data_IF_234963055534
#
_entry.id   IF_234963055534
#
_cell.length_a   1.000
_cell.length_b   1.000
_cell.length_c   1.000
_cell.angle_alpha   90.00
_cell.angle_beta   90.00
_cell.angle_gamma   90.00
#
_symmetry.space_group_name_H-M   'P 1'
#
loop_
_entity.id
_entity.type
_entity.pdbx_description
1 polymer ?
#
# COMPACT_ATOMS: atom_id res chain seq x y z
N UNK A 1 -42.83 -27.69 0.96
CA UNK A 1 -42.59 -28.14 -0.43
C UNK A 1 -41.15 -27.54 -1.08
N UNK A 2 -40.53 -29.02 -1.82
CA UNK A 2 -39.40 -29.17 -2.42
C UNK A 2 -39.70 -28.20 -3.80
N UNK A 3 -38.79 -27.11 -3.91
CA UNK A 3 -37.98 -27.59 -4.81
C UNK A 3 -36.36 -26.36 -4.88
N UNK A 4 -35.80 -26.84 -4.69
CA UNK A 4 -34.13 -27.00 -4.98
C UNK A 4 -34.05 -25.89 -6.91
N UNK A 5 -34.40 -24.53 -5.99
CA UNK A 5 -34.05 -23.73 -7.42
C UNK A 5 -32.16 -23.89 -7.17
N UNK A 6 -31.32 -23.78 -5.79
CA UNK A 6 -30.18 -23.46 -5.52
C UNK A 6 -29.36 -24.88 -6.07
N UNK A 7 -29.47 -25.90 -6.48
CA UNK A 7 -28.55 -27.13 -6.90
C UNK A 7 -28.69 -26.75 -8.57
N UNK A 8 -30.08 -26.49 -8.98
CA UNK A 8 -29.75 -25.96 -10.46
C UNK A 8 -29.61 -25.20 -11.15
N UNK A 9 -29.49 -23.79 -9.88
CA UNK A 9 -28.94 -22.41 -10.46
C UNK A 9 -27.43 -22.66 -10.25
N UNK A 10 -27.17 -23.67 -8.69
CA UNK A 10 -25.28 -24.01 -9.24
C UNK A 10 -25.32 -24.50 -9.91
N UNK A 11 -25.82 -25.69 -10.75
CA UNK A 11 -25.55 -26.52 -11.86
C UNK A 11 -25.20 -25.72 -13.21
N UNK A 12 -26.37 -24.31 -13.00
CA UNK A 12 -26.29 -23.98 -13.99
C UNK A 12 -24.87 -23.07 -14.56
N UNK A 13 -24.85 -22.29 -13.30
CA UNK A 13 -23.38 -21.53 -13.21
C UNK A 13 -22.13 -22.65 -13.78
N UNK A 14 -22.03 -23.56 -12.65
CA UNK A 14 -21.33 -24.55 -12.89
C UNK A 14 -20.65 -25.11 -13.75
N UNK A 15 -21.59 -25.59 -15.13
CA UNK A 15 -22.03 -25.92 -16.46
C UNK A 15 -21.83 -24.51 -17.25
N UNK A 16 -22.49 -23.42 -16.95
CA UNK A 16 -22.36 -22.44 -18.45
C UNK A 16 -21.02 -21.62 -17.73
N UNK A 17 -21.29 -21.00 -17.22
CA UNK A 17 -19.96 -20.00 -16.99
C UNK A 17 -18.55 -19.85 -16.82
N UNK A 18 -17.61 -20.22 -17.62
CA UNK A 18 -16.05 -20.40 -17.84
C UNK A 18 -15.47 -19.58 -16.99
N UNK A 19 -16.10 -18.27 -16.64
CA UNK A 19 -15.19 -17.02 -15.89
C UNK A 19 -15.45 -17.25 -14.49
N UNK A 20 -16.54 -17.47 -14.31
CA UNK A 20 -16.47 -17.83 -12.43
C UNK A 20 -16.21 -18.95 -12.00
N UNK A 21 -16.05 -20.20 -12.90
CA UNK A 21 -14.93 -21.32 -12.96
C UNK A 21 -13.46 -20.59 -12.72
N UNK A 22 -12.90 -19.44 -13.19
CA UNK A 22 -11.99 -18.95 -13.41
C UNK A 22 -11.71 -18.21 -12.29
N UNK A 23 -12.88 -17.62 -11.65
CA UNK A 23 -12.96 -16.52 -10.14
C UNK A 23 -12.84 -17.51 -9.49
N UNK A 24 -13.10 -18.39 -9.15
CA UNK A 24 -13.33 -19.58 -8.02
C UNK A 24 -12.05 -20.27 -8.11
N UNK A 25 -11.16 -20.97 -9.68
CA UNK A 25 -10.05 -20.80 -9.44
C UNK A 25 -8.89 -20.03 -8.77
N UNK A 26 -9.19 -18.95 -8.34
CA UNK A 26 -8.18 -18.09 -7.70
C UNK A 26 -8.39 -18.11 -6.15
N UNK A 27 -9.41 -18.53 -5.98
CA UNK A 27 -10.06 -18.74 -4.50
C UNK A 27 -9.67 -19.80 -3.80
N UNK A 28 -9.65 -20.33 -2.88
CA UNK A 28 -9.51 -21.90 -2.61
C UNK A 28 -10.66 -22.22 -1.65
N UNK A 29 -11.66 -23.14 -2.36
CA UNK A 29 -12.70 -23.50 -1.60
C UNK A 29 -13.18 -23.46 -0.29
N UNK A 30 -12.15 -23.19 0.48
CA UNK A 30 -12.09 -23.24 2.22
C UNK A 30 -12.33 -22.02 2.36
N UNK A 31 -12.12 -20.73 1.39
CA UNK A 31 -12.27 -19.26 1.89
C UNK A 31 -13.60 -18.90 1.48
N UNK A 32 -15.03 -18.80 1.63
CA UNK A 32 -16.33 -18.44 1.11
C UNK A 32 -16.72 -18.95 2.29
N UNK A 33 -17.32 -18.29 2.93
CA UNK A 33 -17.98 -17.97 4.41
C UNK A 33 -19.50 -17.81 3.25
N UNK A 34 -20.24 -19.40 3.34
CA UNK A 34 -21.37 -18.98 2.52
C UNK A 34 -22.12 -17.61 3.07
N UNK A 35 -22.33 -17.06 3.84
CA UNK A 35 -22.79 -15.75 4.22
C UNK A 35 -22.27 -14.16 3.68
N UNK A 36 -20.57 -14.53 3.23
CA UNK A 36 -20.31 -13.64 2.36
C UNK A 36 -20.54 -13.56 1.26
N UNK A 37 -20.64 -14.63 0.61
CA UNK A 37 -21.31 -14.62 -1.26
C UNK A 37 -22.75 -14.41 -0.77
N UNK A 38 -23.77 -14.73 -0.34
CA UNK A 38 -24.69 -13.96 -0.25
C UNK A 38 -25.12 -12.59 -0.57
N UNK A 39 -24.53 -12.14 0.69
CA UNK A 39 -24.26 -10.80 0.90
C UNK A 39 -23.65 -10.01 -0.36
N UNK A 40 -22.59 -10.78 -0.38
CA UNK A 40 -22.13 -9.91 -2.05
C UNK A 40 -22.98 -9.78 -3.38
N UNK A 41 -23.51 -11.33 -3.43
CA UNK A 41 -24.38 -11.34 -4.44
C UNK A 41 -25.92 -10.56 -4.62
N UNK A 42 -26.28 -10.57 -2.72
CA UNK A 42 -27.44 -9.50 -2.79
C UNK A 42 -26.85 -8.32 -2.47
N UNK A 43 -25.44 -7.16 -2.31
CA UNK A 43 -25.80 -6.26 -2.85
C UNK A 43 -24.88 -5.67 -3.97
N UNK A 44 -24.78 -6.96 -5.17
CA UNK A 44 -24.80 -6.19 -6.28
C UNK A 44 -26.08 -6.56 -7.16
N UNK A 45 -26.75 -7.59 -6.84
CA UNK A 45 -28.60 -7.85 -7.08
C UNK A 45 -29.10 -6.34 -6.89
N UNK A 46 -28.86 -5.81 -5.58
CA UNK A 46 -29.87 -4.41 -5.28
C UNK A 46 -28.99 -3.08 -6.04
N UNK A 47 -27.53 -3.36 -6.22
CA UNK A 47 -26.58 -1.85 -7.13
C UNK A 47 -27.32 -1.78 -8.03
N UNK A 48 -27.15 -3.30 -8.75
CA UNK A 48 -27.69 -3.24 -10.60
C UNK A 48 -29.52 -2.92 -10.40
N UNK A 49 -30.17 -3.07 -9.38
CA UNK A 49 -31.44 -2.47 -9.78
C UNK A 49 -31.57 -1.18 -8.82
N UNK A 50 -30.80 -1.07 -8.01
CA UNK A 50 -31.01 0.62 -7.86
C UNK A 50 -30.18 1.66 -8.85
N UNK A 51 -29.26 1.17 -9.74
CA UNK A 51 -28.73 1.76 -10.95
C UNK A 51 -29.20 2.04 -12.26
N UNK A 52 -30.37 1.03 -11.87
CA UNK A 52 -31.00 0.66 -13.23
C UNK A 52 -31.66 2.15 -13.89
N UNK A 53 -31.64 3.10 -13.48
CA UNK A 53 -31.58 4.51 -14.06
C UNK A 53 -30.59 5.19 -14.57
N UNK A 54 -29.65 4.51 -14.44
CA UNK A 54 -28.55 5.36 -14.67
C UNK A 54 -28.22 4.89 -16.58
N UNK A 55 -28.41 6.07 -17.63
CA UNK A 55 -29.00 6.13 -18.99
C UNK A 55 -27.60 5.50 -19.75
N UNK A 56 -26.88 5.12 -18.89
CA UNK A 56 -25.34 4.53 -19.67
C UNK A 56 -25.49 3.26 -19.42
N UNK A 57 -26.23 2.45 -18.67
CA UNK A 57 -26.82 1.01 -18.94
C UNK A 57 -27.49 0.86 -19.19
N UNK A 58 -28.91 1.30 -19.62
CA UNK A 58 -30.09 0.97 -20.81
C UNK A 58 -29.95 0.25 -22.00
N UNK A 59 -30.69 -0.35 -21.74
CA UNK A 59 -30.26 -1.38 -23.34
C UNK A 59 -28.85 -2.50 -23.31
N UNK A 60 -28.15 -2.56 -22.04
CA UNK A 60 -27.41 -3.56 -22.24
C UNK A 60 -27.97 -4.65 -21.70
N UNK A 61 -27.45 -5.73 -22.20
CA UNK A 61 -27.11 -7.23 -21.49
C UNK A 61 -27.01 -7.60 -20.38
N UNK A 62 -27.37 -8.34 -19.24
CA UNK A 62 -27.32 -8.60 -17.98
C UNK A 62 -25.75 -8.73 -18.01
N UNK A 63 -24.56 -9.38 -18.80
CA UNK A 63 -23.92 -10.04 -18.76
C UNK A 63 -22.93 -9.07 -18.79
N UNK A 64 -23.41 -7.76 -20.11
CA UNK A 64 -22.25 -6.94 -20.24
C UNK A 64 -22.55 -5.11 -18.77
N UNK A 65 -24.34 -5.29 -17.67
CA UNK A 65 -23.87 -4.96 -17.07
C UNK A 65 -22.95 -5.55 -15.91
N UNK A 66 -23.15 -7.00 -15.69
CA UNK A 66 -21.91 -7.32 -14.79
C UNK A 66 -20.44 -7.05 -14.84
N UNK A 67 -20.03 -7.01 -15.61
CA UNK A 67 -18.49 -6.96 -16.46
C UNK A 67 -18.34 -5.32 -16.23
N UNK A 68 -19.23 -4.56 -16.64
CA UNK A 68 -18.97 -3.52 -16.36
C UNK A 68 -18.60 -2.74 -14.38
N UNK A 69 -19.63 -3.63 -13.68
CA UNK A 69 -19.68 -3.11 -12.22
C UNK A 69 -18.71 -4.21 -12.12
N UNK A 70 -18.03 -5.54 -12.15
CA UNK A 70 -16.81 -6.01 -11.61
C UNK A 70 -15.94 -5.11 -11.99
N UNK A 71 -15.49 -4.78 -12.89
CA UNK A 71 -14.17 -3.66 -13.66
C UNK A 71 -14.45 -2.59 -12.93
N UNK A 72 -15.38 -1.88 -12.85
CA UNK A 72 -15.34 -0.60 -11.78
C UNK A 72 -15.63 -0.59 -10.29
N UNK A 73 -16.40 -1.65 -9.38
CA UNK A 73 -16.94 -1.37 -8.30
C UNK A 73 -16.55 -2.64 -7.14
N UNK A 74 -16.00 -3.65 -7.86
CA UNK A 74 -15.73 -4.83 -7.17
C UNK A 74 -14.30 -4.78 -6.98
N UNK A 75 -13.63 -4.37 -7.76
CA UNK A 75 -11.76 -4.16 -7.89
C UNK A 75 -11.79 -2.91 -6.74
N UNK A 76 -12.43 -1.89 -6.55
CA UNK A 76 -11.80 -0.40 -6.10
C UNK A 76 -12.75 -0.65 -4.52
N UNK A 77 -12.76 -1.48 -4.14
CA UNK A 77 -13.28 -1.25 -2.62
C UNK A 77 -14.37 -0.65 -2.37
N UNK A 78 -15.13 0.50 -3.01
CA UNK A 78 -15.90 1.05 -2.97
C UNK A 78 -17.74 0.33 -2.42
N UNK A 79 -17.56 -1.07 -3.15
CA UNK A 79 -19.00 -1.69 -2.78
C UNK A 79 -18.66 -2.04 -1.36
N UNK A 80 -17.31 -2.31 -0.96
CA UNK A 80 -17.07 -2.72 0.37
C UNK A 80 -17.65 -1.61 1.39
N UNK A 81 -17.66 -0.79 1.32
CA UNK A 81 -17.80 0.82 1.95
C UNK A 81 -19.14 1.34 1.76
N UNK A 82 -19.56 0.61 0.61
CA UNK A 82 -21.16 0.98 0.61
C UNK A 82 -21.68 0.21 1.28
N UNK A 83 -21.33 -1.27 1.29
CA UNK A 83 -22.02 -2.27 2.25
C UNK A 83 -22.11 -1.89 3.50
N UNK A 84 -20.77 -1.63 4.22
CA UNK A 84 -20.11 -1.22 5.55
C UNK A 84 -21.06 -0.15 5.77
N UNK A 85 -21.75 0.61 4.98
CA UNK A 85 -22.46 2.09 5.61
C UNK A 85 -23.55 2.00 5.24
N UNK A 86 -24.70 0.91 4.58
CA UNK A 86 -25.98 0.48 4.61
C UNK A 86 -25.84 -0.70 5.68
N UNK A 87 -25.28 -1.71 5.88
CA UNK A 87 -25.30 -2.87 6.89
C UNK A 87 -24.31 -2.68 8.25
N UNK A 88 -24.64 -1.96 8.83
CA UNK A 88 -23.29 -1.72 9.99
C UNK A 88 -23.23 -2.56 11.13
N UNK A 89 -24.17 -3.59 11.19
CA UNK A 89 -24.26 -4.82 12.05
C UNK A 89 -23.12 -6.01 11.72
N UNK A 90 -22.52 -6.37 10.25
CA UNK A 90 -22.01 -6.94 9.44
C UNK A 90 -20.46 -6.86 10.41
N UNK A 91 -20.40 -5.92 11.28
CA UNK A 91 -18.65 -5.46 11.55
C UNK A 91 -18.22 -7.20 12.47
N UNK A 92 -18.77 -7.82 12.81
CA UNK A 92 -17.74 -8.75 13.48
C UNK A 92 -17.67 -10.38 13.01
N UNK A 93 -17.83 -10.13 12.29
CA UNK A 93 -16.97 -11.52 11.40
C UNK A 93 -16.02 -11.15 10.22
N UNK A 94 -15.56 -10.29 9.84
CA UNK A 94 -14.30 -10.14 8.90
C UNK A 94 -13.54 -9.20 9.17
N UNK A 95 -12.16 -9.99 10.15
CA UNK A 95 -11.23 -8.98 10.25
C UNK A 95 -10.17 -9.01 9.38
N UNK A 96 -10.56 -8.49 7.92
CA UNK A 96 -9.50 -8.50 6.99
C UNK A 96 -8.31 -7.66 7.48
N UNK A 97 -7.34 -7.98 7.61
CA UNK A 97 -5.89 -7.38 7.72
C UNK A 97 -5.01 -7.66 7.11
N UNK A 98 -3.78 -7.11 6.59
CA UNK A 98 -2.98 -7.70 6.22
C UNK A 98 -1.93 -7.52 7.19
N UNK A 99 -1.65 -6.85 8.27
CA UNK A 99 -1.16 -6.68 9.76
C UNK A 99 -1.79 -6.37 10.62
N UNK A 100 -2.23 -7.26 11.26
CA UNK A 100 -2.67 -6.62 13.33
C UNK A 100 -1.11 -6.80 13.97
N UNK A 101 -1.60 -5.45 14.93
CA UNK A 101 -0.69 -6.00 16.18
C UNK A 101 -1.47 -5.83 17.43
N UNK A 102 -1.37 -6.36 18.30
CA UNK A 102 -1.90 -6.78 20.25
C UNK A 102 -1.20 -6.42 20.80
N UNK A 103 -1.26 -5.32 21.72
CA UNK A 103 -0.21 -4.60 22.74
C UNK A 103 1.43 -5.18 22.44
N UNK A 104 1.89 -4.57 21.67
CA UNK A 104 3.18 -4.53 20.62
C UNK A 104 4.17 -3.74 21.66
N UNK A 105 5.24 -4.29 22.44
CA UNK A 105 5.57 -3.62 23.24
C UNK A 105 7.34 -3.83 23.03
N UNK A 106 8.19 -2.76 23.23
CA UNK A 106 9.92 -3.20 22.71
C UNK A 106 10.40 -2.60 23.52
N UNK A 107 11.70 -2.75 24.06
CA UNK A 107 12.89 -2.34 24.68
C UNK A 107 14.23 -2.66 24.02
N UNK A 108 14.82 -1.79 24.12
CA UNK A 108 16.16 -2.18 23.66
C UNK A 108 16.80 -2.14 25.07
N UNK A 109 18.30 -2.86 24.77
CA UNK A 109 18.84 -3.58 25.97
C UNK A 109 19.14 -2.11 26.93
N UNK A 110 18.50 -2.81 27.99
CA UNK A 110 19.28 -1.66 28.91
C UNK A 110 17.83 -1.14 29.40
N UNK A 111 16.32 -1.61 29.54
CA UNK A 111 15.52 -1.04 30.04
C UNK A 111 14.85 0.21 29.38
N UNK A 112 15.51 0.84 28.50
CA UNK A 112 14.87 2.00 27.25
C UNK A 112 13.38 1.38 26.24
N UNK A 113 12.20 1.52 26.73
CA UNK A 113 11.14 1.28 26.46
C UNK A 113 11.19 1.97 25.49
N UNK A 114 11.03 2.02 24.06
CA UNK A 114 10.78 2.32 22.63
C UNK A 114 9.31 1.99 22.19
N UNK A 115 8.83 0.97 22.57
CA UNK A 115 7.28 1.03 21.98
C UNK A 115 6.48 0.19 23.13
N UNK A 116 5.58 1.11 23.34
CA UNK A 116 4.68 0.36 24.50
C UNK A 116 3.57 0.03 24.24
N UNK A 117 2.54 -0.92 24.20
CA UNK A 117 1.30 -1.51 24.09
C UNK A 117 0.65 -1.04 22.54
N UNK A 118 1.38 -1.16 21.81
CA UNK A 118 1.05 -0.21 20.29
C UNK A 118 0.09 -1.72 19.59
N UNK A 119 -1.10 -1.09 19.58
CA UNK A 119 -2.36 -2.07 18.56
C UNK A 119 -2.38 -1.14 17.58
N UNK A 120 -2.40 -1.68 16.59
CA UNK A 120 -3.02 -1.18 14.92
C UNK A 120 -3.31 -2.25 14.28
N UNK A 121 -4.39 -2.08 13.51
CA UNK A 121 -4.95 -3.01 12.47
C UNK A 121 -4.68 -1.93 11.13
N UNK A 122 -3.92 -3.01 9.89
CA UNK A 122 -3.68 -2.14 8.67
C UNK A 122 -4.73 -3.08 7.88
N UNK A 123 -5.26 -2.31 6.81
CA UNK A 123 -5.94 -3.21 5.93
C UNK A 123 -5.63 -3.57 4.46
N UNK A 124 -6.11 -3.86 3.36
CA UNK A 124 -5.26 -4.10 2.32
C UNK A 124 -5.43 -2.78 1.12
N UNK A 125 -4.97 -2.39 0.85
CA UNK A 125 -4.76 -0.95 -0.19
C UNK A 125 -4.82 0.52 1.18
N UNK A 126 -4.81 0.60 2.39
CA UNK A 126 -4.57 1.42 3.39
C UNK A 126 -2.85 1.84 2.94
N UNK A 127 -2.67 3.65 3.01
CA UNK A 127 -1.75 4.22 2.99
C UNK A 127 -1.18 5.01 4.69
N UNK A 128 -0.32 4.07 5.08
CA UNK A 128 0.44 4.72 6.42
C UNK A 128 1.42 5.28 6.68
N UNK A 129 1.26 6.40 7.33
CA UNK A 129 2.71 6.88 7.36
C UNK A 129 3.07 7.36 9.11
N UNK A 130 4.47 6.89 8.96
CA UNK A 130 5.01 6.86 10.57
C UNK A 130 6.05 8.28 10.67
N UNK A 131 5.29 9.32 11.32
CA UNK A 131 5.77 9.89 11.86
C UNK A 131 6.35 10.27 13.02
N UNK A 132 7.42 11.62 12.92
CA UNK A 132 8.47 11.93 14.36
C UNK A 132 9.59 12.65 14.20
N UNK A 133 9.92 13.20 15.20
CA UNK A 133 11.77 13.76 15.15
C UNK A 133 12.65 12.26 14.40
N UNK A 134 13.62 12.85 14.80
CA UNK A 134 14.98 12.33 14.29
C UNK A 134 15.12 11.30 15.06
N UNK A 135 15.60 9.74 15.28
CA UNK A 135 15.48 9.16 16.86
C UNK A 135 14.38 8.91 17.71
N UNK A 136 13.30 9.18 16.80
CA UNK A 136 12.07 8.79 17.85
C UNK A 136 11.13 7.34 17.80
N UNK A 137 12.04 6.60 17.17
CA UNK A 137 11.80 5.12 17.20
C UNK A 137 10.92 4.61 15.55
N UNK A 138 10.90 5.43 14.86
CA UNK A 138 10.02 4.98 13.55
C UNK A 138 11.25 3.70 12.69
N UNK A 139 12.40 3.80 12.58
CA UNK A 139 12.68 2.70 11.74
C UNK A 139 12.48 1.10 13.07
N UNK A 140 12.92 1.51 14.06
CA UNK A 140 12.47 0.45 15.49
C UNK A 140 11.29 -0.01 15.11
N UNK A 141 10.35 0.80 15.22
CA UNK A 141 8.06 0.04 14.59
C UNK A 141 8.70 -0.46 13.95
N UNK A 142 9.30 -0.24 12.22
CA UNK A 142 9.23 -0.82 11.11
C UNK A 142 9.70 -2.22 11.34
N UNK A 143 10.84 -2.14 12.37
CA UNK A 143 11.77 -3.75 12.46
C UNK A 143 11.22 -4.23 13.08
N UNK A 144 10.33 -4.03 14.07
CA UNK A 144 9.49 -4.78 15.06
C UNK A 144 8.04 -5.16 14.36
N UNK A 145 7.74 -4.35 13.15
CA UNK A 145 6.66 -5.01 12.39
C UNK A 145 7.09 -5.60 11.30
N UNK A 146 8.04 -5.64 10.87
CA UNK A 146 8.89 -6.91 10.12
C UNK A 146 9.49 -7.81 10.72
N UNK A 147 9.35 -8.48 12.13
CA UNK A 147 9.14 -9.24 12.74
C UNK A 147 11.02 -9.34 13.01
N UNK A 148 11.38 -8.64 12.47
CA UNK A 148 13.33 -8.32 12.50
C UNK A 148 13.68 -8.00 14.08
N UNK A 149 13.12 -7.89 15.25
CA UNK A 149 13.34 -7.71 16.82
C UNK A 149 12.11 -8.32 17.47
N UNK A 150 12.85 -9.16 18.28
CA UNK A 150 12.07 -9.99 19.48
C UNK A 150 11.29 -8.69 20.08
N UNK A 151 9.67 -8.81 20.64
CA UNK A 151 9.42 -8.30 20.91
C UNK A 151 8.08 -8.76 21.95
N UNK A 152 7.57 -8.03 22.98
CA UNK A 152 6.20 -8.59 23.33
C UNK A 152 4.48 -8.34 22.88
N UNK A 153 3.44 -9.13 22.99
CA UNK A 153 2.50 -8.62 22.66
C UNK A 153 2.48 -9.53 20.99
N UNK A 154 1.41 -9.91 20.48
CA UNK A 154 0.92 -10.52 18.97
C UNK A 154 1.33 -9.46 17.79
N UNK A 155 1.87 -10.45 16.38
CA UNK A 155 2.12 -9.53 15.45
C UNK A 155 1.18 -11.23 14.31
N UNK A 156 -0.12 -10.63 14.00
CA UNK A 156 -0.71 -11.33 13.09
C UNK A 156 -0.56 -10.83 11.29
N UNK A 157 0.40 -11.64 10.55
CA UNK A 157 -0.17 -11.30 9.43
C UNK A 157 -0.66 -12.04 8.29
N UNK A 158 -1.70 -11.59 7.89
CA UNK A 158 -3.07 -11.86 7.17
C UNK A 158 -2.70 -12.07 5.75
N UNK A 159 -1.75 -12.45 5.01
CA UNK A 159 -1.65 -12.74 3.84
C UNK A 159 -1.12 -14.35 4.02
N UNK A 160 -1.34 -15.17 3.24
CA UNK A 160 -0.54 -16.61 2.91
C UNK A 160 0.69 -15.61 2.52
N UNK A 161 2.32 -16.40 2.78
CA UNK A 161 3.55 -16.57 2.51
C UNK A 161 3.88 -14.91 2.54
N UNK A 162 3.20 -13.95 3.46
CA UNK A 162 3.92 -12.75 3.84
C UNK A 162 4.82 -12.03 3.45
N UNK A 163 6.01 -12.86 4.05
CA UNK A 163 7.66 -12.30 3.23
C UNK A 163 7.58 -12.90 1.82
N UNK A 164 7.21 -12.93 1.48
CA UNK A 164 7.34 -13.24 -0.14
C UNK A 164 6.34 -12.22 -0.89
N UNK A 165 5.76 -11.25 -0.11
CA UNK A 165 4.83 -9.87 -0.54
C UNK A 165 4.92 -8.55 -0.02
N UNK A 166 6.13 -9.11 0.66
CA UNK A 166 6.66 -7.84 1.36
C UNK A 166 7.75 -6.74 0.28
N UNK A 167 7.43 -5.69 0.08
CA UNK A 167 8.39 -4.76 -1.03
C UNK A 167 9.04 -3.83 0.07
N UNK A 168 10.44 -3.96 0.89
CA UNK A 168 10.81 -3.57 1.76
C UNK A 168 12.14 -2.30 1.03
N UNK A 169 11.60 -1.45 1.96
CA UNK A 169 12.95 -0.50 1.43
C UNK A 169 13.85 0.35 2.95
N UNK A 170 15.22 0.06 3.35
CA UNK A 170 15.48 -0.02 4.84
C UNK A 170 16.18 1.17 4.13
N UNK A 171 16.64 2.15 5.26
CA UNK A 171 17.91 3.25 5.34
C UNK A 171 19.13 2.84 4.66
N UNK A 172 19.69 1.79 4.77
CA UNK A 172 21.05 1.31 4.69
C UNK A 172 20.94 0.05 3.61
N UNK A 173 19.60 -0.42 2.61
CA UNK A 173 20.00 -1.40 1.34
C UNK A 173 20.08 -0.89 0.47
N UNK A 174 20.87 -1.28 -0.70
CA UNK A 174 21.41 -1.03 -1.29
C UNK A 174 21.74 -2.21 -2.96
N UNK A 175 21.67 -1.56 -3.88
CA UNK A 175 22.28 -2.52 -5.05
C UNK A 175 23.13 -3.44 -5.15
N UNK A 176 23.01 -4.72 -5.92
CA UNK A 176 24.21 -5.65 -6.08
C UNK A 176 24.58 -5.02 -7.35
N UNK A 177 26.33 -5.29 -7.32
CA UNK A 177 26.86 -5.00 -8.61
C UNK A 177 26.61 -5.94 -10.06
N UNK A 178 26.62 -5.78 -10.77
CA UNK A 178 25.74 -6.37 -12.10
C UNK A 178 24.89 -5.50 -12.63
N UNK A 179 24.07 -6.28 -14.00
CA UNK A 179 23.09 -5.87 -14.34
C UNK A 179 22.07 -4.93 -13.73
N UNK A 180 22.07 -3.30 -13.96
CA UNK A 180 20.79 -2.83 -13.30
C UNK A 180 19.08 -3.61 -13.64
N UNK A 181 18.71 -3.79 -14.53
CA UNK A 181 17.46 -4.62 -14.94
C UNK A 181 17.54 -5.89 -14.26
N UNK A 182 18.44 -6.71 -13.53
CA UNK A 182 18.28 -7.54 -12.82
C UNK A 182 18.03 -7.10 -11.70
N UNK A 183 18.57 -6.44 -10.67
CA UNK A 183 18.56 -5.37 -9.80
C UNK A 183 17.10 -5.43 -9.38
N UNK A 184 16.45 -4.68 -9.95
CA UNK A 184 15.28 -4.45 -10.65
C UNK A 184 13.89 -5.87 -10.70
N UNK A 185 14.23 -6.79 -11.12
CA UNK A 185 13.50 -7.62 -11.53
C UNK A 185 13.73 -8.63 -10.67
N UNK A 186 14.65 -9.30 -10.39
CA UNK A 186 15.28 -10.21 -9.72
C UNK A 186 15.45 -11.59 -10.45
N UNK A 187 14.74 -12.70 -10.23
CA UNK A 187 14.55 -13.66 -10.91
C UNK A 187 14.15 -13.85 -12.42
N UNK A 188 12.93 -12.98 -12.18
CA UNK A 188 12.18 -12.95 -13.56
C UNK A 188 12.75 -12.26 -14.91
N UNK A 189 12.15 -13.33 -15.57
CA UNK A 189 12.51 -13.15 -17.14
C UNK A 189 12.75 -11.92 -17.68
N UNK A 190 13.45 -11.41 -18.22
CA UNK A 190 13.22 -10.07 -19.30
C UNK A 190 12.52 -10.11 -20.50
N UNK A 191 10.91 -10.15 -20.21
CA UNK A 191 10.32 -10.35 -21.30
C UNK A 191 9.69 -8.81 -21.74
N UNK A 192 8.60 -8.78 -22.86
CA UNK A 192 8.36 -7.15 -23.57
C UNK A 192 7.16 -6.76 -22.05
N UNK A 193 6.62 -7.46 -21.51
CA UNK A 193 5.65 -6.65 -20.61
C UNK A 193 6.73 -6.49 -19.37
N UNK A 194 7.59 -7.29 -18.70
CA UNK A 194 8.26 -6.73 -17.71
C UNK A 194 9.37 -5.78 -17.42
N UNK A 195 9.73 -5.35 -19.20
CA UNK A 195 9.82 -4.17 -19.59
C UNK A 195 9.38 -2.60 -19.48
N UNK A 196 7.91 -2.70 -19.78
CA UNK A 196 6.87 -1.87 -19.82
C UNK A 196 6.19 -1.84 -17.71
N UNK A 197 6.57 -3.07 -17.03
CA UNK A 197 6.58 -2.79 -15.70
C UNK A 197 7.85 -2.09 -15.43
N UNK A 198 9.02 -2.13 -16.05
CA UNK A 198 10.10 -1.70 -15.56
C UNK A 198 10.24 -0.13 -15.81
N UNK A 199 9.90 0.31 -17.04
CA UNK A 199 10.11 1.52 -17.58
C UNK A 199 8.49 2.42 -16.89
N UNK A 200 7.34 1.58 -16.32
CA UNK A 200 6.60 2.67 -15.42
C UNK A 200 7.28 2.79 -14.12
N UNK A 201 7.56 1.72 -13.29
CA UNK A 201 8.49 2.20 -11.92
C UNK A 201 9.59 2.82 -12.16
N UNK A 202 10.32 3.02 -13.20
CA UNK A 202 11.45 3.81 -12.98
C UNK A 202 11.29 5.66 -13.53
N UNK A 203 9.94 5.72 -14.22
CA UNK A 203 9.43 6.85 -14.39
C UNK A 203 8.45 7.44 -13.15
N UNK A 204 7.88 6.14 -12.22
CA UNK A 204 6.58 6.72 -11.04
C UNK A 204 7.96 7.06 -9.92
N UNK A 205 9.32 6.47 -9.57
CA UNK A 205 10.23 7.38 -8.90
C UNK A 205 11.31 8.49 -9.48
N UNK A 206 10.85 9.20 -10.75
CA UNK A 206 11.74 9.96 -11.46
C UNK A 206 13.04 9.74 -11.88
N UNK A 207 13.15 8.90 -12.03
CA UNK A 207 14.53 8.24 -12.42
C UNK A 207 15.35 8.26 -13.91
N UNK A 208 13.44 8.31 -15.10
CA UNK A 208 14.31 8.33 -16.35
C UNK A 208 15.19 9.01 -16.88
N UNK A 209 15.30 10.08 -16.59
CA UNK A 209 16.44 10.72 -17.60
C UNK A 209 18.23 10.17 -16.81
N UNK A 210 17.82 9.84 -15.79
CA UNK A 210 19.38 9.22 -14.98
C UNK A 210 19.39 7.99 -15.44
N UNK A 211 18.47 7.01 -16.28
CA UNK A 211 18.56 6.26 -16.17
C UNK A 211 19.05 6.17 -18.19
N UNK A 212 18.82 7.47 -18.72
CA UNK A 212 18.83 7.19 -19.99
C UNK A 212 20.48 7.66 -20.49
N UNK A 213 20.76 8.70 -19.17
CA UNK A 213 21.95 9.06 -19.30
C UNK A 213 23.33 7.88 -19.25
N UNK A 214 22.59 6.75 -18.56
CA UNK A 214 23.62 5.61 -18.41
C UNK A 214 24.12 5.00 -20.10
N UNK A 215 25.54 4.47 -20.46
CA UNK A 215 25.68 4.06 -21.75
C UNK A 215 25.32 2.87 -22.31
N UNK A 216 24.49 2.12 -21.08
CA UNK A 216 23.09 1.08 -22.06
C UNK A 216 22.10 1.42 -21.08
N UNK A 217 21.62 2.37 -20.74
CA UNK A 217 20.74 2.59 -20.17
C UNK A 217 20.12 1.30 -19.21
N UNK A 218 18.80 1.26 -19.42
CA UNK A 218 18.45 0.13 -17.95
C UNK A 218 19.57 -1.38 -18.08
N UNK A 219 20.02 -1.23 -18.89
CA UNK A 219 20.75 -2.73 -19.59
C UNK A 219 22.36 -2.52 -19.00
N UNK A 220 22.41 -1.14 -18.22
CA UNK A 220 24.44 -0.92 -18.06
C UNK A 220 24.02 -1.67 -16.41
N UNK A 221 25.97 -1.82 -16.03
CA UNK A 221 26.02 -2.55 -15.25
C UNK A 221 26.13 -1.39 -14.05
N UNK A 222 25.60 -1.83 -12.85
CA UNK A 222 26.19 -1.34 -11.62
C UNK A 222 27.41 -1.77 -10.83
N UNK A 223 28.30 -0.83 -10.64
CA UNK A 223 29.81 -1.33 -10.28
C UNK A 223 29.63 -1.29 -8.74
N UNK A 224 30.50 -2.20 -8.23
CA UNK A 224 31.43 -2.03 -6.22
C UNK A 224 31.01 -1.13 -5.83
N UNK A 225 30.09 -0.43 -4.86
CA UNK A 225 29.18 0.21 -4.38
C UNK A 225 29.13 1.81 -5.18
N UNK A 226 28.68 1.49 -6.12
CA UNK A 226 27.45 2.25 -7.16
C UNK A 226 28.15 3.55 -7.18
N UNK A 227 29.64 3.88 -8.03
CA UNK A 227 30.09 5.09 -8.12
C UNK A 227 29.37 5.31 -9.27
N UNK A 228 28.72 5.30 -9.57
CA UNK A 228 27.93 5.60 -11.56
C UNK A 228 26.26 6.29 -10.64
N UNK A 229 26.04 6.13 -9.56
CA UNK A 229 24.91 6.71 -8.81
C UNK A 229 25.10 7.32 -7.37
N UNK A 230 24.51 8.14 -7.27
CA UNK A 230 23.94 8.52 -5.85
C UNK A 230 23.08 7.89 -5.14
N UNK A 231 23.67 7.79 -3.60
CA UNK A 231 22.75 7.18 -2.27
C UNK A 231 21.32 7.42 -3.08
N UNK A 232 20.56 8.55 -3.21
CA UNK A 232 19.55 9.08 -3.29
C UNK A 232 18.81 8.24 -4.45
N UNK A 233 19.48 8.19 -5.70
CA UNK A 233 19.35 7.61 -6.82
C UNK A 233 19.10 6.06 -6.60
N UNK A 234 20.32 5.53 -5.31
CA UNK A 234 20.06 3.96 -5.26
C UNK A 234 18.59 3.73 -4.75
N UNK A 235 18.60 4.36 -3.51
CA UNK A 235 17.07 4.85 -2.63
C UNK A 235 15.67 4.42 -3.74
N UNK A 236 15.81 5.53 -5.02
CA UNK A 236 15.01 5.53 -5.69
C UNK A 236 14.41 4.02 -6.33
N UNK A 237 15.64 3.54 -6.90
CA UNK A 237 15.52 2.83 -7.67
C UNK A 237 15.50 1.01 -7.01
N UNK A 238 15.47 0.98 -5.59
CA UNK A 238 14.71 -0.11 -3.91
C UNK A 238 13.18 0.24 -3.99
N UNK A 239 13.04 1.25 -4.36
CA UNK A 239 11.60 1.86 -4.17
C UNK A 239 11.06 1.69 -5.41
N UNK A 240 11.62 1.50 -6.45
CA UNK A 240 11.35 1.17 -8.00
C UNK A 240 11.16 -0.53 -7.72
N UNK A 241 12.05 -0.98 -7.56
CA UNK A 241 11.96 -2.74 -7.22
C UNK A 241 11.27 -3.08 -5.97
N UNK A 242 11.05 -2.15 -5.46
CA UNK A 242 9.35 -2.92 -4.65
C UNK A 242 8.44 -2.83 -4.90
N UNK A 243 8.04 -1.61 -6.22
CA UNK A 243 6.68 -1.78 -6.55
C UNK A 243 6.34 -2.67 -7.82
N UNK A 244 7.72 -3.31 -8.46
CA UNK A 244 7.44 -4.28 -9.43
C UNK A 244 7.54 -5.61 -9.19
N UNK A 245 7.36 -5.95 -7.87
CA UNK A 245 7.66 -7.30 -7.22
C UNK A 245 5.82 -7.66 -7.14
N UNK A 246 5.53 -8.93 -6.71
CA UNK A 246 4.09 -8.93 -6.48
C UNK A 246 3.91 -8.91 -5.10
N UNK A 247 4.28 -7.30 -4.43
CA UNK A 247 4.24 -7.50 -3.11
C UNK A 247 3.19 -6.27 -3.03
N UNK A 248 2.22 -7.45 -1.60
CA UNK A 248 1.12 -6.57 -1.45
C UNK A 248 1.43 -5.09 0.14
N UNK A 249 2.30 -5.44 0.60
CA UNK A 249 2.46 -4.48 1.29
C UNK A 249 3.94 -3.76 1.28
N UNK A 250 3.89 -2.48 1.17
CA UNK A 250 5.10 -1.67 1.05
C UNK A 250 5.28 -1.45 2.15
N UNK A 251 6.65 -1.60 2.46
CA UNK A 251 7.15 -0.59 3.45
C UNK A 251 8.60 -0.05 3.41
N UNK A 252 8.47 1.05 3.55
CA UNK A 252 9.69 2.36 3.33
C UNK A 252 10.11 3.20 4.12
N UNK A 253 11.56 3.03 4.25
CA UNK A 253 12.44 3.67 5.32
C UNK A 253 13.09 4.94 5.03
N UNK A 254 12.18 6.08 5.37
CA UNK A 254 12.54 7.58 4.62
C UNK A 254 13.51 7.25 3.64
N UNK A 255 12.73 6.73 2.51
CA UNK A 255 13.00 6.51 1.12
C UNK A 255 13.79 7.52 0.50
N UNK A 256 12.76 8.84 0.89
CA UNK A 256 13.41 10.38 0.14
C UNK A 256 13.79 11.70 0.38
N UNK A 257 14.71 10.62 1.61
CA UNK A 257 14.88 11.84 2.75
C UNK A 257 16.02 12.84 2.38
N UNK A 258 16.97 12.80 1.05
CA UNK A 258 17.79 13.15 0.46
C UNK A 258 17.50 13.86 -1.53
N UNK A 259 16.17 14.31 -1.01
CA UNK A 259 15.21 14.76 -2.11
C UNK A 259 14.99 15.87 -1.77
N UNK A 260 14.87 17.03 -2.87
CA UNK A 260 13.49 17.98 -2.11
C UNK A 260 12.44 17.96 -2.31
N UNK A 261 11.90 19.12 -1.60
CA UNK A 261 10.10 18.86 -1.61
C UNK A 261 9.14 18.22 -2.97
N UNK A 262 9.79 19.40 -3.84
CA UNK A 262 9.16 19.12 -5.24
C UNK A 262 9.40 18.23 -6.24
N UNK A 263 10.85 16.62 -5.49
CA UNK A 263 10.86 15.94 -6.52
C UNK A 263 9.98 14.78 -5.49
N UNK A 264 10.04 14.86 -3.75
CA UNK A 264 9.14 14.33 -3.11
C UNK A 264 8.18 13.84 -4.03
N UNK A 265 7.63 15.60 -4.13
CA UNK A 265 5.64 15.32 -4.13
C UNK A 265 5.29 14.85 -5.54
N UNK A 266 6.58 15.12 -7.03
CA UNK A 266 6.39 14.53 -7.96
C UNK A 266 5.88 12.56 -7.61
N UNK A 267 7.06 12.25 -6.76
CA UNK A 267 6.83 10.84 -6.44
C UNK A 267 6.03 10.43 -6.32
N UNK A 268 5.77 11.24 -4.55
CA UNK A 268 4.51 10.60 -4.47
C UNK A 268 3.19 10.78 -5.13
N UNK A 269 3.32 12.17 -5.67
CA UNK A 269 1.78 12.00 -6.74
C UNK A 269 2.02 10.91 -8.26
N UNK A 270 3.22 10.42 -8.64
CA UNK A 270 3.06 9.37 -9.25
C UNK A 270 3.25 8.07 -8.80
N UNK A 271 3.24 8.14 -7.83
CA UNK A 271 2.84 6.51 -6.75
C UNK A 271 1.72 6.39 -6.12
N UNK A 272 1.19 7.50 -5.30
CA UNK A 272 -0.06 7.17 -4.32
C UNK A 272 -1.08 6.97 -4.84
N UNK A 273 -1.25 8.45 -5.86
CA UNK A 273 -2.36 8.54 -7.06
C UNK A 273 -2.66 7.89 -8.06
N UNK A 274 -1.62 6.94 -8.37
CA UNK A 274 -1.56 6.19 -9.44
C UNK A 274 -2.62 4.99 -9.39
N UNK A 275 -3.05 4.94 -10.92
CA UNK A 275 -3.98 3.29 -10.40
C UNK A 275 -3.36 2.06 -10.27
N UNK A 276 -2.25 2.14 -11.38
CA UNK A 276 -1.14 1.22 -11.07
C UNK A 276 -0.50 0.96 -9.79
N UNK A 277 -0.83 1.44 -8.69
CA UNK A 277 -0.45 0.84 -7.78
C UNK A 277 -1.58 1.24 -6.17
N UNK A 278 -2.67 0.98 -6.50
CA UNK A 278 -3.66 1.45 -5.84
C UNK A 278 -4.34 0.21 -5.38
N UNK A 279 -4.02 -1.11 -5.19
CA UNK A 279 -3.88 -1.75 -4.67
C UNK A 279 -2.57 -2.36 -3.94
N UNK A 280 -1.65 -1.81 -3.43
CA UNK A 280 -0.61 -1.71 -2.18
C UNK A 280 -1.05 -1.05 -1.19
N UNK A 281 -0.38 -1.64 -0.05
CA UNK A 281 -0.75 -1.58 1.02
C UNK A 281 0.75 -0.55 1.15
N UNK A 282 1.05 0.63 1.71
CA UNK A 282 1.60 1.05 2.15
C UNK A 282 2.13 1.51 4.00
N UNK A 283 3.27 0.94 4.43
CA UNK A 283 3.94 1.92 5.68
C UNK A 283 5.06 2.95 4.68
N UNK A 284 5.02 3.58 5.05
CA UNK A 284 5.72 4.62 4.98
C UNK A 284 6.23 5.64 5.88
N UNK A 285 7.75 5.76 6.31
CA UNK A 285 8.06 6.24 7.88
C UNK A 285 8.85 7.99 6.82
N UNK A 286 8.55 8.92 7.32
CA UNK A 286 9.36 9.88 7.00
C UNK A 286 9.12 10.82 8.66
N UNK A 287 9.96 11.91 8.25
CA UNK A 287 10.27 13.12 9.07
C UNK A 287 10.05 14.39 8.19
N UNK A 288 9.47 14.08 7.04
CA UNK A 288 8.73 15.42 6.06
C UNK A 288 6.79 15.22 6.29
N UNK A 289 6.70 15.83 5.91
CA UNK A 289 5.45 16.31 6.23
C UNK A 289 4.67 16.22 4.54
N UNK A 290 5.27 16.39 3.61
CA UNK A 290 4.53 16.74 2.55
C UNK A 290 3.66 15.48 1.76
N UNK A 291 4.24 14.22 2.55
CA UNK A 291 3.51 12.82 2.54
C UNK A 291 2.03 12.80 2.71
N UNK A 292 1.92 13.56 3.76
CA UNK A 292 0.91 13.63 4.53
C UNK A 292 -0.58 13.79 3.81
N UNK A 293 -0.62 14.76 2.99
CA UNK A 293 -2.15 14.85 1.91
C UNK A 293 -2.58 13.53 1.16
N UNK A 294 -1.41 12.25 1.26
CA UNK A 294 -1.39 11.52 0.44
C UNK A 294 -2.35 10.01 1.33
N UNK A 295 -1.99 10.01 2.58
CA UNK A 295 -2.37 8.67 4.05
C UNK A 295 -3.35 8.98 4.41
N UNK A 296 -3.86 7.99 4.34
CA UNK A 296 -4.93 7.51 5.12
C UNK A 296 -5.30 7.80 6.55
N UNK A 297 -3.52 7.17 7.37
CA UNK A 297 -3.57 7.63 8.31
C UNK A 297 -2.29 8.00 9.05
N UNK A 298 -2.07 8.21 10.26
CA UNK A 298 -0.78 8.49 10.71
C UNK A 298 -0.60 8.15 11.68
N UNK A 299 0.53 7.75 12.26
CA UNK A 299 1.10 7.16 13.24
C UNK A 299 2.09 8.02 13.56
N UNK A 300 1.33 8.82 14.62
CA UNK A 300 2.81 9.81 15.12
C UNK A 300 3.57 9.24 16.54
N UNK A 301 4.84 9.50 16.20
CA UNK A 301 6.11 8.72 17.59
C UNK A 301 6.10 10.20 17.68
N UNK A 302 5.99 10.37 19.44
CA UNK A 302 6.35 11.70 20.27
C UNK A 302 7.83 11.35 21.12
N UNK A 303 8.24 12.50 20.91
CA UNK A 303 9.62 12.59 21.60
C UNK A 303 9.90 11.64 22.87
N UNK A 304 8.61 11.69 23.58
CA UNK A 304 8.58 10.85 25.23
C UNK A 304 8.36 9.27 24.33
N UNK A 305 8.06 8.63 23.35
CA UNK A 305 8.08 7.24 23.06
C UNK A 305 6.07 6.98 22.91
N UNK A 306 5.23 8.01 23.44
CA UNK A 306 4.19 8.01 22.99
C UNK A 306 3.57 7.62 21.88
N UNK A 307 2.98 6.93 21.14
CA UNK A 307 2.67 6.71 19.77
C UNK A 307 0.76 7.02 19.97
N UNK A 308 0.77 8.14 19.08
CA UNK A 308 -0.78 8.68 18.39
C UNK A 308 -0.68 7.99 17.57
N UNK A 309 -2.39 7.41 16.99
CA UNK A 309 -2.18 6.63 15.70
C UNK A 309 -3.79 7.45 15.03
N UNK A 310 -4.03 8.68 14.07
CA UNK A 310 -5.12 8.81 13.24
C UNK A 310 -5.29 9.37 12.41
N UNK A 311 -6.30 10.15 11.59
CA UNK A 311 -6.11 10.95 10.49
C UNK A 311 -5.36 12.66 10.88
N UNK A 312 -5.08 13.02 9.66
CA UNK A 312 -4.35 14.13 9.81
C UNK A 312 -5.10 15.03 10.37
N UNK A 313 -6.11 14.83 10.22
CA UNK A 313 -7.48 16.26 10.56
C UNK A 313 -7.50 15.76 12.81
N UNK A 314 -7.82 14.55 12.97
CA UNK A 314 -7.74 13.99 14.27
C UNK A 314 -6.81 14.37 15.25
N UNK A 315 -5.36 14.26 14.43
CA UNK A 315 -4.35 14.53 14.99
C UNK A 315 -3.81 16.11 15.27
N UNK A 316 -4.57 16.69 14.08
CA UNK A 316 -4.41 18.30 14.03
C UNK A 316 -5.47 18.78 15.18
N UNK A 317 -6.26 18.49 15.09
CA UNK A 317 -7.34 18.52 16.55
C UNK A 317 -6.92 18.32 18.14
N UNK A 318 -6.27 16.64 18.38
CA UNK A 318 -6.24 16.14 19.51
C UNK A 318 -5.04 16.18 19.90
N UNK A 319 -3.99 16.78 19.11
CA UNK A 319 -2.13 16.48 19.81
C UNK A 319 -1.83 18.05 19.30
N UNK A 320 -1.38 18.40 20.43
CA UNK A 320 -0.55 19.38 20.27
C UNK A 320 0.78 19.80 19.59
N UNK A 321 1.61 18.56 19.56
CA UNK A 321 3.38 18.25 19.34
C UNK A 321 3.30 17.63 17.73
N UNK A 322 2.18 16.80 17.71
CA UNK A 322 1.71 16.68 16.02
C UNK A 322 1.60 17.72 15.19
N UNK A 323 0.77 19.20 15.92
CA UNK A 323 0.56 20.60 15.45
C UNK A 323 1.60 21.28 15.44
N UNK A 324 2.57 21.48 16.05
CA UNK A 324 3.52 21.68 16.49
C UNK A 324 4.69 21.18 15.17
N UNK A 325 5.05 20.02 15.23
CA UNK A 325 5.11 19.47 14.17
C UNK A 325 5.39 19.37 12.67
N UNK A 326 3.99 19.60 12.18
CA UNK A 326 3.54 19.94 11.24
C UNK A 326 3.68 21.53 10.99
N UNK A 327 3.67 22.19 11.79
CA UNK A 327 3.51 23.61 11.77
C UNK A 327 4.99 24.12 11.55
N UNK A 328 6.16 23.46 12.41
CA UNK A 328 7.57 24.07 12.04
C UNK A 328 7.90 23.03 10.41
N UNK A 329 7.58 22.21 10.26
CA UNK A 329 8.11 22.22 8.54
C UNK A 329 7.42 22.74 7.42
N UNK A 330 6.18 23.62 7.68
CA UNK A 330 5.52 24.22 6.72
C UNK A 330 6.29 25.90 6.92
N UNK A 331 7.27 26.53 7.90
CA UNK A 331 7.84 27.50 7.80
C UNK A 331 8.86 27.12 6.84
N UNK A 332 9.89 26.53 6.55
CA UNK A 332 10.84 26.47 5.59
C UNK A 332 10.75 26.64 4.21
N UNK A 333 9.28 26.48 3.55
CA UNK A 333 8.54 27.06 2.55
C UNK A 333 8.65 28.55 2.59
N UNK A 334 8.56 29.90 3.40
CA UNK A 334 8.74 30.92 3.01
C UNK A 334 10.02 31.90 3.28
N UNK A 335 10.97 31.32 3.06
CA UNK A 335 12.28 32.00 2.82
C UNK A 335 13.02 32.05 1.96
N UNK A 336 12.46 32.11 0.78
CA UNK A 336 12.85 31.79 -0.43
C UNK A 336 12.47 32.62 -1.54
N UNK A 337 11.45 33.53 -1.22
CA UNK A 337 10.84 34.11 -2.21
C UNK A 337 10.95 35.63 -2.03
N UNK A 338 11.70 35.91 -0.73
CA UNK A 338 12.03 37.22 -0.40
C UNK A 338 13.32 37.83 -0.60
N UNK A 339 14.14 37.50 -1.57
CA UNK A 339 15.35 38.17 -2.04
C UNK A 339 15.70 37.85 -3.05
N UNK A 340 14.71 39.15 -4.15
CA UNK A 340 14.93 39.62 -5.55
C UNK A 340 13.40 40.76 -5.57
N UNK A 341 14.24 41.95 -5.08
CA UNK A 341 13.82 43.60 -5.42
C UNK A 341 14.54 44.33 -5.28
#
# INVERSE_FOLDING_TARGET
MNTSLFPEFLSYIKENDLIIKKSMSFYSEDFIDLSIFKLFAKALVYLINEKRENQSLIGLTLEERYKYFTKHYVLTGIILDEIRTKFPNIHNSFDYYILKTKNVSFSYYGNKQVIKDFNLTIRPGEKIVILGESGSGKTTLLNVLLGLYNYQGDIYYGIKDFRKKLGVVTQNMNLTSGPLIKNLIGNSKIAPKVLNEVTDAINAVNMTETIDQLPKKIFSNLFQNGKNLSGGQIQRLLVAKSLLNDSKLLVWDEPFSNLDNLNREKIYNNILNSSLYNDKTLILSSHHTDCVKYMDRIIFIHSNGQIDIGSDEELRNNNLEYKQFIGINKGENNDKTNIIN
#
